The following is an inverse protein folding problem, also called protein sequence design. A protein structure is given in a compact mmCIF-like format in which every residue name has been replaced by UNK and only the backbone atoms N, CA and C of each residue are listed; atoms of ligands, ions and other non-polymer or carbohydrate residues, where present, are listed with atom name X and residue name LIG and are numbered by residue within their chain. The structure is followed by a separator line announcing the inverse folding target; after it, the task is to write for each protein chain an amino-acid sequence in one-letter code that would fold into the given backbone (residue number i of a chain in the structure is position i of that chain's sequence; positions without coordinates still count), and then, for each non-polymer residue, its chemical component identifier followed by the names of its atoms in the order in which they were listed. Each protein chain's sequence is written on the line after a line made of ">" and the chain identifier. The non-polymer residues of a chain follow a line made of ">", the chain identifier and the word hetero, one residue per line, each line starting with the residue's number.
data_IF_045511713210
#
_entry.id   IF_045511713210
#
_cell.length_a   1.000
_cell.length_b   1.000
_cell.length_c   1.000
_cell.angle_alpha   90.00
_cell.angle_beta   90.00
_cell.angle_gamma   90.00
#
_symmetry.space_group_name_H-M   'P 1'
#
loop_
_entity.id
_entity.type
_entity.pdbx_description
1 polymer ?
#
# COMPACT_ATOMS: atom_id res chain seq x y z
N UNK A 1 16.57 -18.87 3.01
CA UNK A 1 16.65 -17.18 3.35
C UNK A 1 17.16 -16.49 2.05
N UNK A 2 15.72 -15.73 1.38
CA UNK A 2 15.78 -15.30 0.72
C UNK A 2 16.18 -13.59 0.63
N UNK A 3 16.93 -13.55 0.47
CA UNK A 3 17.64 -11.61 0.62
C UNK A 3 16.69 -10.68 -0.65
N UNK A 4 15.78 -10.14 0.97
CA UNK A 4 15.04 -8.81 0.11
C UNK A 4 16.16 -7.90 -0.24
N UNK A 5 16.95 -7.79 -1.39
CA UNK A 5 17.64 -6.68 -2.03
C UNK A 5 16.90 -5.38 -3.06
N UNK A 6 16.03 -6.25 -3.30
CA UNK A 6 15.31 -5.19 -4.50
C UNK A 6 14.49 -4.03 -3.96
N UNK A 7 14.92 -2.75 -3.73
CA UNK A 7 13.93 -1.79 -2.93
C UNK A 7 12.26 -1.97 -3.08
N UNK A 8 11.64 -1.36 -2.15
CA UNK A 8 10.16 -1.58 -2.13
C UNK A 8 9.03 -0.43 -2.52
N UNK A 9 9.45 -0.90 -3.98
CA UNK A 9 8.45 -0.11 -4.84
C UNK A 9 7.01 -0.56 -4.88
N UNK A 10 5.99 -0.05 -4.64
CA UNK A 10 4.76 0.00 -4.68
C UNK A 10 3.97 0.80 -5.68
N UNK A 11 3.70 0.03 -6.76
CA UNK A 11 2.80 1.21 -8.37
C UNK A 11 2.14 -0.28 -8.32
N UNK A 12 0.52 0.56 -8.02
CA UNK A 12 -1.03 0.02 -8.68
C UNK A 12 -1.10 -0.01 -9.64
N UNK A 13 -0.79 0.51 -10.82
CA UNK A 13 -1.13 0.59 -12.13
C UNK A 13 0.22 -0.26 -13.12
N UNK A 14 1.30 -0.83 -12.40
CA UNK A 14 2.11 -1.31 -12.94
C UNK A 14 1.68 -3.11 -12.86
N UNK A 15 1.69 -3.17 -14.41
CA UNK A 15 1.14 -4.59 -14.95
C UNK A 15 1.82 -6.02 -14.35
N UNK A 16 3.01 -5.83 -13.69
CA UNK A 16 3.49 -7.14 -12.77
C UNK A 16 2.88 -6.91 -11.41
N UNK A 17 2.78 -5.97 -10.90
CA UNK A 17 2.01 -5.89 -9.90
C UNK A 17 0.77 -6.59 -9.55
N UNK A 18 -0.02 -5.76 -10.25
CA UNK A 18 -1.61 -6.25 -11.13
C UNK A 18 -1.68 -7.57 -11.60
N UNK A 19 -0.78 -8.07 -11.96
CA UNK A 19 -0.43 -9.93 -12.17
C UNK A 19 -0.49 -10.69 -11.26
N UNK A 20 0.47 -9.91 -9.88
CA UNK A 20 0.66 -10.71 -8.58
C UNK A 20 0.99 -9.94 -7.58
N UNK A 21 -0.05 -9.29 -6.46
CA UNK A 21 -0.24 -8.64 -5.97
C UNK A 21 0.69 -8.74 -4.59
N UNK A 22 0.48 -9.93 -4.44
CA UNK A 22 0.72 -10.76 -2.97
C UNK A 22 1.27 -10.26 -2.58
N UNK A 23 2.93 -10.90 -3.33
CA UNK A 23 4.11 -10.89 -2.84
C UNK A 23 4.76 -8.99 -2.26
N UNK A 24 4.38 -8.10 -3.08
CA UNK A 24 4.02 -7.03 -2.71
C UNK A 24 3.62 -6.33 -1.56
N UNK A 25 2.30 -6.92 -1.41
CA UNK A 25 1.32 -6.89 -0.23
C UNK A 25 1.87 -7.07 0.95
N UNK A 26 2.84 -8.56 1.15
CA UNK A 26 3.43 -9.19 2.03
C UNK A 26 4.45 -8.30 2.23
N UNK A 27 5.30 -7.91 1.90
CA UNK A 27 6.44 -6.74 1.91
C UNK A 27 5.75 -5.58 2.33
N UNK A 28 5.21 -4.93 1.98
CA UNK A 28 4.49 -3.89 2.40
C UNK A 28 3.82 -4.02 4.11
N UNK A 29 2.75 -4.84 4.50
CA UNK A 29 2.55 -5.86 5.93
C UNK A 29 3.88 -5.31 6.97
N UNK A 30 5.18 -6.25 6.45
CA UNK A 30 6.61 -6.51 7.03
C UNK A 30 7.27 -5.16 7.40
N UNK A 31 7.43 -4.15 6.32
CA UNK A 31 8.82 -3.70 5.73
C UNK A 31 7.91 -2.27 6.47
N UNK A 32 6.93 -1.85 5.47
CA UNK A 32 6.06 -0.57 5.38
C UNK A 32 4.75 -0.13 5.41
N UNK A 33 4.28 -0.90 6.82
CA UNK A 33 2.71 -0.52 7.12
C UNK A 33 2.06 0.50 6.38
N UNK A 34 2.58 1.80 6.87
CA UNK A 34 2.17 3.06 5.94
C UNK A 34 3.08 3.37 5.23
N UNK A 35 2.93 2.83 3.83
CA UNK A 35 4.31 3.07 2.85
C UNK A 35 3.58 4.47 2.10
N UNK A 36 4.98 5.37 2.15
CA UNK A 36 4.64 6.26 1.06
C UNK A 36 5.17 6.29 -0.56
N UNK A 37 4.23 6.61 -1.87
CA UNK A 37 4.55 6.57 -3.04
C UNK A 37 4.93 8.36 -3.12
N UNK A 38 6.22 8.53 -3.64
CA UNK A 38 6.12 9.92 -3.80
C UNK A 38 5.93 9.82 -5.54
N UNK A 39 6.20 9.12 -5.98
CA UNK A 39 6.11 9.74 -7.69
C UNK A 39 4.95 9.48 -7.79
N UNK A 40 3.77 8.86 -7.34
CA UNK A 40 2.36 9.35 -7.65
C UNK A 40 1.48 9.79 -6.25
N UNK A 41 2.04 10.16 -4.68
CA UNK A 41 1.46 10.83 -4.33
C UNK A 41 1.04 10.60 -3.16
N UNK A 42 0.85 9.10 -3.04
CA UNK A 42 -0.14 8.88 -2.13
C UNK A 42 0.14 8.12 -1.16
N UNK A 43 -0.03 7.44 -0.27
CA UNK A 43 -0.29 6.70 1.28
C UNK A 43 -1.12 5.56 0.98
N UNK A 44 0.02 4.41 1.14
CA UNK A 44 -0.76 3.04 0.97
C UNK A 44 -0.79 2.51 2.19
N UNK A 45 -2.38 1.90 3.04
CA UNK A 45 -1.83 1.24 4.32
C UNK A 45 -2.51 -0.24 4.21
N UNK A 46 -1.60 -0.92 4.62
CA UNK A 46 -1.32 -2.65 3.91
C UNK A 46 -2.02 -3.76 5.34
N UNK A 47 -1.80 -2.73 6.51
CA UNK A 47 -2.43 -3.93 7.82
C UNK A 47 -3.95 -3.82 7.56
N UNK A 48 -4.91 -5.20 8.05
CA UNK A 48 -6.22 -4.74 8.07
C UNK A 48 -6.69 -4.11 8.86
N UNK A 49 -6.24 -3.92 10.02
CA UNK A 49 -6.92 -3.22 10.85
C UNK A 49 -7.06 -1.50 10.69
N UNK A 50 -5.56 -1.40 10.30
CA UNK A 50 -5.52 0.51 9.95
C UNK A 50 -6.29 0.69 8.36
N UNK A 51 -6.33 -0.01 7.67
CA UNK A 51 -7.61 -0.10 6.61
C UNK A 51 -9.06 -0.07 7.13
N UNK A 52 -9.54 -1.05 8.02
CA UNK A 52 -10.81 -0.99 8.79
C UNK A 52 -11.27 0.12 9.38
N UNK A 53 -10.07 0.70 10.27
CA UNK A 53 -10.28 1.80 11.28
C UNK A 53 -10.64 2.80 9.85
N UNK A 54 -9.40 3.14 8.94
CA UNK A 54 -9.63 4.32 7.86
C UNK A 54 -10.47 4.69 7.14
N UNK A 55 -11.54 3.03 7.21
CA UNK A 55 -12.74 2.92 6.29
C UNK A 55 -14.02 3.34 7.29
N UNK A 56 -13.61 3.54 8.52
CA UNK A 56 -15.05 4.02 9.33
C UNK A 56 -14.95 5.09 9.84
N UNK A 57 -13.34 5.55 9.55
CA UNK A 57 -13.36 7.15 10.06
C UNK A 57 -13.84 8.02 8.85
N UNK A 58 -14.67 8.25 8.35
CA UNK A 58 -15.00 8.99 7.14
C UNK A 58 -14.74 10.68 7.37
N UNK A 59 -14.38 11.00 8.43
CA UNK A 59 -14.29 12.30 8.69
C UNK A 59 -12.99 12.75 8.36
N UNK A 60 -11.75 11.76 8.68
CA UNK A 60 -10.61 11.62 8.57
C UNK A 60 -10.27 11.21 6.73
N UNK A 61 -10.58 10.49 6.77
CA UNK A 61 -10.57 9.62 5.55
C UNK A 61 -12.29 9.63 4.41
N UNK A 62 -11.54 10.86 4.03
CA UNK A 62 -13.58 11.28 2.92
C UNK A 62 -13.17 10.96 1.59
N UNK A 63 -14.29 10.52 0.46
CA UNK A 63 -14.22 9.81 -0.32
C UNK A 63 -14.48 11.20 -1.29
N UNK A 64 -14.48 11.95 -0.97
CA UNK A 64 -14.86 13.41 -1.81
C UNK A 64 -14.10 13.57 -3.13
N UNK A 65 -12.61 13.47 -2.78
CA UNK A 65 -11.40 13.90 -3.71
C UNK A 65 -10.85 12.59 -4.50
N UNK A 66 -11.59 11.37 -4.34
CA UNK A 66 -11.01 10.18 -4.74
C UNK A 66 -9.50 9.99 -4.91
N UNK A 67 -9.24 8.84 -5.57
CA UNK A 67 -7.62 8.92 -5.88
C UNK A 67 -7.20 8.38 -7.33
#
# INVERSE_FOLDING_TARGET
>A
MTTTDAPLVYNPYDATTNRNPFPVYARLRREAPVYRNEDLGFYALSKHDDVLAALHDTEVFCSRHGI
#
